data_IF_908458673378
#
_entry.id   IF_908458673378
#
_cell.length_a   1.000
_cell.length_b   1.000
_cell.length_c   1.000
_cell.angle_alpha   90.00
_cell.angle_beta   90.00
_cell.angle_gamma   90.00
#
_symmetry.space_group_name_H-M   'P 1'
#
loop_
_entity.id
_entity.type
_entity.pdbx_description
1 polymer ?
#
# COMPACT_ATOMS: atom_id res chain seq x y z
N UNK A 1 34.07 18.16 -22.08
CA UNK A 1 33.56 18.43 -20.95
C UNK A 1 32.41 17.64 -20.95
N UNK A 2 32.60 16.13 -20.83
CA UNK A 2 31.21 15.46 -20.16
C UNK A 2 30.50 15.62 -18.63
N UNK A 3 29.38 16.18 -18.81
CA UNK A 3 28.44 16.81 -17.88
C UNK A 3 28.32 15.15 -17.44
N UNK A 4 28.68 14.84 -16.10
CA UNK A 4 28.01 13.74 -15.54
C UNK A 4 27.01 14.60 -14.62
N UNK A 5 25.85 14.64 -15.65
CA UNK A 5 24.37 14.13 -14.89
C UNK A 5 24.27 12.86 -13.95
N UNK A 6 24.51 13.15 -12.57
CA UNK A 6 24.19 12.45 -11.80
C UNK A 6 22.49 11.88 -11.65
N UNK A 7 22.75 10.11 -11.89
CA UNK A 7 21.33 9.47 -11.62
C UNK A 7 20.35 9.97 -10.97
N UNK A 8 20.45 10.18 -9.14
CA UNK A 8 19.92 10.91 -8.26
C UNK A 8 18.65 12.16 -9.75
N UNK A 9 18.95 12.84 -10.24
CA UNK A 9 18.22 13.77 -11.10
C UNK A 9 17.52 13.24 -12.04
N UNK A 10 17.38 11.94 -12.46
CA UNK A 10 16.30 11.55 -13.51
C UNK A 10 15.70 10.75 -12.63
N UNK A 11 15.69 10.06 -11.56
CA UNK A 11 14.98 9.59 -10.50
C UNK A 11 13.75 10.90 -9.87
N UNK A 12 14.30 11.90 -9.38
CA UNK A 12 13.83 12.93 -8.51
C UNK A 12 12.99 13.53 -9.75
N UNK A 13 13.29 13.76 -11.34
CA UNK A 13 11.92 14.22 -12.18
C UNK A 13 10.79 12.77 -12.62
N UNK A 14 11.49 11.85 -12.70
CA UNK A 14 10.27 10.71 -13.06
C UNK A 14 9.06 10.42 -11.90
N UNK A 15 10.06 10.40 -10.96
CA UNK A 15 8.93 10.25 -9.72
C UNK A 15 7.95 11.49 -9.21
N UNK A 16 8.79 12.99 -9.37
CA UNK A 16 7.95 14.03 -9.12
C UNK A 16 7.15 14.23 -10.42
N UNK A 17 7.22 13.88 -11.41
CA UNK A 17 6.29 14.11 -12.69
C UNK A 17 5.16 13.00 -12.29
N UNK A 18 5.23 11.66 -11.92
CA UNK A 18 4.29 11.06 -11.53
C UNK A 18 3.42 11.25 -10.35
N UNK A 19 4.01 11.72 -9.75
CA UNK A 19 3.51 12.47 -8.11
C UNK A 19 2.66 14.25 -9.07
N UNK A 20 2.94 14.91 -10.26
CA UNK A 20 1.85 15.74 -10.52
C UNK A 20 0.71 15.24 -10.86
N UNK A 21 0.97 14.67 -11.87
CA UNK A 21 0.00 13.25 -12.63
C UNK A 21 -0.79 12.79 -11.58
N UNK A 22 -0.74 12.75 -10.50
CA UNK A 22 -1.50 11.71 -9.53
C UNK A 22 -1.87 13.13 -8.93
N UNK A 23 -1.66 13.63 -8.80
CA UNK A 23 -2.11 15.10 -7.64
C UNK A 23 -3.94 14.98 -7.77
N UNK A 24 -4.61 15.25 -9.29
CA UNK A 24 -6.06 15.44 -9.02
C UNK A 24 -6.69 14.26 -8.68
N UNK A 25 -6.13 13.07 -8.50
CA UNK A 25 -6.73 11.66 -8.14
C UNK A 25 -6.70 11.48 -6.79
N UNK A 26 -6.07 12.58 -5.73
CA UNK A 26 -6.10 12.41 -4.64
C UNK A 26 -7.43 12.65 -3.68
N UNK A 27 -8.36 12.42 -3.40
CA UNK A 27 -9.69 12.60 -2.49
C UNK A 27 -9.70 12.93 -1.23
N UNK A 28 -9.59 13.95 -0.35
CA UNK A 28 -9.79 14.67 1.37
C UNK A 28 -9.33 15.78 1.43
N UNK A 29 -9.26 16.05 2.80
CA UNK A 29 -9.07 14.60 3.92
C UNK A 29 -10.27 14.60 4.44
N UNK A 30 -10.79 12.88 4.45
CA UNK A 30 -11.60 12.47 5.25
C UNK A 30 -11.50 12.47 6.48
N UNK A 31 -12.42 13.02 7.71
CA UNK A 31 -12.47 12.48 8.88
C UNK A 31 -12.21 11.35 9.06
N UNK A 32 -10.80 11.16 9.86
CA UNK A 32 -10.81 9.56 10.33
C UNK A 32 -12.38 8.59 10.62
N UNK A 33 -12.72 8.91 11.39
CA UNK A 33 -13.69 8.12 11.89
C UNK A 33 -14.76 7.97 11.23
N UNK A 34 -15.46 8.96 10.27
CA UNK A 34 -16.21 8.56 8.49
C UNK A 34 -15.12 7.52 8.08
N UNK A 35 -14.22 8.03 7.71
CA UNK A 35 -13.29 6.67 6.39
C UNK A 35 -13.51 5.36 7.30
N UNK A 36 -13.20 5.46 8.73
CA UNK A 36 -13.48 4.06 9.28
C UNK A 36 -14.72 3.13 9.47
N UNK A 37 -15.83 4.21 9.69
CA UNK A 37 -17.20 4.18 9.32
C UNK A 37 -17.71 4.01 8.10
N UNK A 38 -17.31 4.41 6.87
CA UNK A 38 -17.35 4.02 5.27
C UNK A 38 -16.78 2.92 5.08
N UNK A 39 -15.31 2.77 5.15
CA UNK A 39 -14.91 1.48 4.31
C UNK A 39 -14.33 0.30 5.64
N UNK A 40 -14.38 0.09 6.37
CA UNK A 40 -14.80 -0.40 7.58
C UNK A 40 -15.86 -0.57 8.72
N UNK A 41 -17.05 -0.66 8.51
CA UNK A 41 -17.99 -0.19 9.48
C UNK A 41 -17.56 -1.56 10.62
N UNK A 42 -17.89 -1.04 11.66
CA UNK A 42 -17.47 -2.38 12.44
C UNK A 42 -18.52 -3.48 12.81
N UNK A 43 -20.00 -3.58 12.21
CA UNK A 43 -20.94 -3.68 11.73
C UNK A 43 -20.81 -5.00 11.05
N UNK A 44 -20.18 -5.10 10.07
CA UNK A 44 -19.32 -5.66 9.34
C UNK A 44 -18.18 -6.44 9.44
N UNK A 45 -17.07 -6.16 10.26
CA UNK A 45 -15.82 -6.53 10.67
C UNK A 45 -16.13 -8.35 11.86
N UNK A 46 -16.01 -9.56 11.21
CA UNK A 46 -16.30 -10.52 11.96
C UNK A 46 -15.87 -10.36 13.38
N UNK A 47 -16.20 -10.68 14.51
CA UNK A 47 -15.31 -10.91 15.86
C UNK A 47 -15.01 -9.51 16.40
N UNK A 48 -15.45 -8.14 15.57
CA UNK A 48 -15.46 -7.10 16.49
C UNK A 48 -16.27 -7.24 17.43
N UNK A 49 -15.24 -6.69 19.02
CA UNK A 49 -15.43 -6.34 20.06
C UNK A 49 -14.89 -4.96 20.67
N UNK A 50 -15.76 -3.60 20.28
CA UNK A 50 -15.13 -2.27 20.71
C UNK A 50 -14.55 -2.30 21.93
N UNK A 51 -15.62 -2.97 23.02
CA UNK A 51 -14.84 -3.13 24.04
C UNK A 51 -13.65 -3.50 24.21
N UNK A 52 -13.32 -4.81 24.11
CA UNK A 52 -12.18 -5.24 23.88
C UNK A 52 -10.90 -4.35 23.15
N UNK A 53 -11.31 -4.20 21.88
CA UNK A 53 -9.42 -2.98 21.27
C UNK A 53 -9.64 -1.63 22.52
N UNK A 54 -10.37 -0.91 22.58
CA UNK A 54 -10.57 -0.13 23.35
C UNK A 54 -9.83 -0.42 24.61
N UNK A 55 -10.39 -0.94 25.15
CA UNK A 55 -9.80 -1.47 26.09
C UNK A 55 -8.16 -1.89 26.57
N UNK A 56 -7.58 -2.58 25.15
CA UNK A 56 -6.42 -2.96 24.57
C UNK A 56 -5.23 -1.86 24.50
N UNK A 57 -5.84 -0.76 23.88
CA UNK A 57 -5.51 0.53 23.38
C UNK A 57 -4.83 1.39 24.84
N UNK A 58 -3.99 1.69 25.00
CA UNK A 58 -3.57 2.73 25.83
C UNK A 58 -2.60 3.74 24.83
N UNK A 59 -3.16 5.10 25.45
CA UNK A 59 -2.51 6.57 24.88
C UNK A 59 -0.45 6.33 25.97
N UNK A 60 0.03 6.30 24.66
CA UNK A 60 1.37 6.16 24.67
C UNK A 60 1.86 4.83 24.36
N UNK A 61 0.77 4.04 23.60
CA UNK A 61 1.48 2.89 23.17
C UNK A 61 2.62 2.77 21.91
N UNK A 62 2.46 4.14 21.21
CA UNK A 62 3.35 4.03 20.29
C UNK A 62 4.86 5.40 20.70
N UNK A 63 5.09 5.86 22.55
CA UNK A 63 5.71 6.34 23.14
C UNK A 63 7.16 5.90 22.51
N UNK A 64 7.44 4.88 22.49
CA UNK A 64 8.86 4.81 21.60
C UNK A 64 9.12 5.06 20.32
N UNK A 65 7.86 5.22 19.30
CA UNK A 65 8.30 5.21 18.01
C UNK A 65 8.74 6.74 17.86
N UNK A 66 7.96 7.71 18.76
CA UNK A 66 7.55 8.98 19.11
C UNK A 66 8.87 9.85 19.45
N UNK A 67 9.57 8.86 20.20
CA UNK A 67 11.02 9.54 20.77
C UNK A 67 12.35 9.38 19.67
N UNK A 68 12.27 8.27 18.83
CA UNK A 68 13.16 8.46 18.06
C UNK A 68 13.50 9.63 17.34
N UNK A 69 15.04 9.52 16.89
CA UNK A 69 15.16 10.55 16.18
C UNK A 69 15.67 10.88 14.82
N UNK A 70 15.67 9.73 14.25
CA UNK A 70 16.27 9.08 12.99
C UNK A 70 15.64 7.97 12.24
N UNK A 71 14.37 7.97 11.63
CA UNK A 71 13.27 7.59 10.97
C UNK A 71 14.25 6.04 10.27
N UNK A 72 15.20 5.49 10.44
CA UNK A 72 15.38 3.78 10.31
C UNK A 72 15.54 3.47 11.63
N UNK A 73 15.51 4.19 12.41
CA UNK A 73 15.73 3.51 14.22
C UNK A 73 13.66 3.63 14.51
N UNK A 74 12.90 3.74 14.24
CA UNK A 74 11.58 3.87 14.52
C UNK A 74 11.03 2.73 13.78
N UNK A 75 11.49 1.94 12.59
CA UNK A 75 10.41 0.77 11.98
C UNK A 75 10.18 0.15 13.12
N UNK A 76 11.42 -0.83 14.05
CA UNK A 76 11.27 -2.12 14.87
C UNK A 76 9.98 -1.54 15.99
N UNK A 77 10.29 -0.09 16.67
CA UNK A 77 9.52 0.31 17.79
C UNK A 77 7.88 0.11 17.01
N UNK A 78 8.12 0.78 15.86
CA UNK A 78 6.85 0.55 15.09
C UNK A 78 5.96 -0.57 14.70
N UNK A 79 6.77 -1.42 14.53
CA UNK A 79 6.38 -3.08 14.56
C UNK A 79 5.97 -3.64 15.96
N UNK A 80 7.18 -3.37 16.77
CA UNK A 80 6.35 -3.77 17.87
C UNK A 80 5.39 -3.36 18.50
N UNK A 81 4.85 -1.71 18.38
CA UNK A 81 3.53 -1.19 18.85
C UNK A 81 2.69 -1.63 18.14
N UNK A 82 2.38 -1.57 16.93
CA UNK A 82 1.19 -2.38 16.19
C UNK A 82 0.53 -3.77 16.10
N UNK A 83 1.86 -4.51 16.29
CA UNK A 83 1.54 -6.11 16.51
C UNK A 83 0.30 -6.51 17.33
N UNK A 84 0.46 -6.66 18.68
CA UNK A 84 -0.34 -6.33 19.35
C UNK A 84 -2.06 -6.38 19.10
N UNK A 85 -2.13 -5.04 18.09
CA UNK A 85 -3.23 -5.05 17.54
C UNK A 85 -3.75 -6.04 16.10
N UNK A 86 -2.79 -6.74 15.76
CA UNK A 86 -2.78 -6.99 14.00
C UNK A 86 -2.28 -8.71 14.25
N UNK A 87 -2.94 -9.44 15.00
CA UNK A 87 -2.65 -11.12 15.32
C UNK A 87 -2.16 -11.54 13.98
N UNK A 88 -2.71 -11.09 12.35
CA UNK A 88 -2.92 -11.61 11.54
C UNK A 88 -2.41 -11.32 10.32
N UNK A 89 -1.53 -9.95 10.89
CA UNK A 89 -1.12 -9.58 9.84
C UNK A 89 0.96 -9.79 10.14
N UNK A 90 1.83 -10.06 9.31
CA UNK A 90 2.99 -9.68 9.29
C UNK A 90 4.01 -8.45 8.85
N UNK A 91 4.43 -8.02 9.97
CA UNK A 91 5.23 -6.47 9.69
C UNK A 91 6.41 -6.67 9.65
N UNK A 92 6.71 -6.57 7.97
CA UNK A 92 8.55 -6.90 7.85
C UNK A 92 9.31 -5.51 7.51
N UNK A 93 10.24 -5.29 8.38
CA UNK A 93 11.20 -3.83 7.38
C UNK A 93 11.90 -4.37 6.44
N UNK A 94 11.23 -3.69 5.47
CA UNK A 94 12.01 -3.79 4.02
C UNK A 94 12.27 -2.86 3.48
N UNK A 95 13.34 -1.41 4.06
CA UNK A 95 13.61 -0.23 3.61
C UNK A 95 14.83 -0.26 3.23
N UNK A 96 15.38 -1.19 3.04
CA UNK A 96 17.02 -2.14 2.72
C UNK A 96 16.81 -2.83 1.30
N UNK A 97 15.48 -3.32 0.92
CA UNK A 97 15.22 -4.43 0.00
C UNK A 97 14.03 -4.32 -0.74
N UNK A 98 14.44 -3.88 -2.06
CA UNK A 98 13.59 -3.66 -2.98
C UNK A 98 13.04 -5.08 -3.66
N UNK A 99 12.19 -4.69 -4.20
CA UNK A 99 11.23 -6.06 -4.78
C UNK A 99 12.18 -6.08 -6.27
N UNK A 100 12.61 -7.09 -6.39
CA UNK A 100 13.88 -7.28 -7.17
C UNK A 100 13.36 -8.56 -8.23
N UNK A 101 11.89 -9.01 -8.06
CA UNK A 101 11.54 -10.21 -8.85
C UNK A 101 10.49 -10.12 -9.49
N UNK A 102 9.20 -9.10 -8.60
CA UNK A 102 8.39 -8.69 -9.92
C UNK A 102 8.43 -7.19 -10.06
N UNK A 103 9.33 -6.06 -9.61
CA UNK A 103 9.25 -5.32 -10.56
C UNK A 103 10.60 -4.99 -11.07
N UNK A 104 11.77 -6.47 -11.12
CA UNK A 104 12.94 -6.31 -12.05
C UNK A 104 12.49 -5.67 -13.03
N UNK A 105 12.03 -5.76 -14.34
CA UNK A 105 12.04 -4.61 -15.14
C UNK A 105 11.93 -3.28 -15.13
N UNK A 106 10.03 -2.45 -14.07
CA UNK A 106 10.29 -1.74 -13.52
C UNK A 106 11.60 -1.07 -12.94
N UNK A 107 12.20 -1.61 -12.09
CA UNK A 107 13.49 -1.21 -11.49
C UNK A 107 14.38 -1.64 -12.26
N UNK A 108 14.36 -0.21 -13.21
CA UNK A 108 15.80 0.12 -13.73
C UNK A 108 16.29 1.28 -13.17
N UNK A 109 17.60 1.87 -13.71
CA UNK A 109 18.72 2.99 -12.96
C UNK A 109 17.45 4.18 -12.59
N UNK A 110 15.71 4.19 -12.84
CA UNK A 110 15.58 5.11 -12.22
C UNK A 110 14.42 5.05 -11.35
N UNK A 111 13.92 3.93 -10.73
CA UNK A 111 12.99 3.94 -9.45
C UNK A 111 13.03 2.51 -9.11
N UNK A 112 13.22 2.11 -7.70
CA UNK A 112 13.23 1.29 -6.65
C UNK A 112 12.11 1.05 -6.32
N UNK A 113 10.98 0.09 -6.40
CA UNK A 113 10.12 -0.46 -5.41
C UNK A 113 10.60 -0.70 -4.25
N UNK A 114 10.79 0.22 -2.75
CA UNK A 114 11.28 -0.08 -1.87
C UNK A 114 10.38 0.51 -0.66
N UNK A 115 9.53 0.03 -0.20
CA UNK A 115 8.55 0.62 1.07
C UNK A 115 9.14 0.25 2.33
N UNK A 116 8.77 1.19 3.14
CA UNK A 116 9.86 1.14 4.75
C UNK A 116 9.41 -0.21 5.85
N UNK A 117 8.13 -0.37 5.33
CA UNK A 117 7.32 -1.81 5.95
C UNK A 117 6.49 -2.12 4.88
N UNK A 118 6.52 -3.35 4.43
CA UNK A 118 5.39 -4.19 3.75
C UNK A 118 5.10 -4.87 5.27
N UNK A 119 3.11 -5.07 4.72
CA UNK A 119 2.64 -5.75 5.82
C UNK A 119 2.08 -6.79 4.70
N UNK A 120 2.17 -8.67 5.54
CA UNK A 120 1.92 -9.21 4.76
C UNK A 120 0.39 -10.14 5.69
N UNK A 121 -0.26 -10.87 5.19
CA UNK A 121 -1.43 -11.60 5.84
C UNK A 121 0.32 -12.99 6.48
N UNK A 122 -0.60 -13.00 7.71
CA UNK A 122 0.31 -14.04 8.90
C UNK A 122 0.20 -15.22 7.85
N UNK A 123 2.11 -15.51 8.20
CA UNK A 123 2.61 -17.07 7.42
C UNK A 123 2.83 -16.52 5.95
N UNK A 124 2.65 -15.43 5.44
CA UNK A 124 2.50 -15.09 3.85
C UNK A 124 3.80 -14.30 3.67
N UNK A 125 4.74 -13.38 4.77
CA UNK A 125 5.60 -13.08 4.79
C UNK A 125 6.78 -13.86 3.93
N UNK A 126 7.89 -13.01 3.28
CA UNK A 126 8.87 -13.95 2.72
C UNK A 126 9.93 -14.17 3.47
N UNK A 127 10.52 -15.42 3.49
CA UNK A 127 11.28 -16.09 4.37
C UNK A 127 12.69 -15.46 4.67
N UNK A 128 12.94 -14.33 3.66
CA UNK A 128 14.24 -13.32 4.03
C UNK A 128 13.34 -11.92 3.56
N UNK A 129 14.36 -10.69 4.30
CA UNK A 129 13.44 -9.38 4.33
C UNK A 129 13.60 -9.13 3.22
N UNK A 130 13.13 -9.39 1.92
CA UNK A 130 13.05 -9.07 0.67
C UNK A 130 11.41 -8.27 0.75
N UNK A 131 11.22 -7.36 -0.06
CA UNK A 131 10.41 -6.89 -0.78
C UNK A 131 9.48 -7.27 -1.49
N UNK A 132 8.70 -8.07 -1.25
CA UNK A 132 7.94 -9.19 -2.19
C UNK A 132 6.15 -8.13 -2.42
N UNK A 133 6.21 -7.16 -3.46
CA UNK A 133 5.31 -6.44 -3.13
C UNK A 133 3.78 -7.05 -4.21
N UNK A 134 4.13 -8.15 -4.60
CA UNK A 134 2.78 -8.74 -5.33
C UNK A 134 1.85 -9.66 -4.17
N UNK A 135 2.65 -9.47 -2.82
CA UNK A 135 1.77 -10.48 -1.96
C UNK A 135 2.01 -9.29 -0.54
N UNK A 136 2.09 -7.93 -0.49
CA UNK A 136 1.82 -7.08 0.28
C UNK A 136 0.61 -6.49 0.34
N UNK A 137 0.01 -6.44 1.61
CA UNK A 137 -1.56 -6.21 1.30
C UNK A 137 -1.22 -4.47 1.91
N UNK A 138 -0.53 -3.87 2.39
CA UNK A 138 -0.46 -2.31 3.65
C UNK A 138 1.34 -2.48 2.97
N UNK A 139 1.46 -1.29 2.27
CA UNK A 139 2.78 -0.56 2.47
C UNK A 139 2.76 0.76 3.07
N UNK A 140 3.67 0.91 4.54
CA UNK A 140 3.72 2.01 5.12
C UNK A 140 5.31 2.43 4.80
N UNK A 141 5.18 4.15 4.01
CA UNK A 141 5.87 4.88 4.35
C UNK A 141 6.23 6.48 5.35
N UNK A 142 7.60 5.95 6.10
CA UNK A 142 7.87 7.10 6.90
C UNK A 142 8.21 8.41 6.31
N UNK A 143 7.64 9.73 7.02
CA UNK A 143 7.62 11.02 6.64
C UNK A 143 8.44 11.26 8.07
N UNK A 144 10.13 12.11 7.93
CA UNK A 144 10.26 12.31 9.15
C UNK A 144 10.53 13.92 9.23
N UNK A 145 10.25 14.82 8.16
CA UNK A 145 9.96 16.04 8.11
C UNK A 145 9.05 16.60 7.55
N UNK A 146 8.59 17.60 7.75
CA UNK A 146 6.93 18.16 7.32
C UNK A 146 7.36 18.64 5.55
N UNK A 147 8.24 18.95 5.05
CA UNK A 147 9.14 19.38 3.85
C UNK A 147 8.60 18.61 2.96
N UNK A 148 8.34 16.93 3.69
CA UNK A 148 8.11 15.27 2.63
C UNK A 148 6.72 15.10 3.36
N UNK A 149 6.07 15.95 3.52
CA UNK A 149 4.55 15.60 3.52
C UNK A 149 3.84 15.51 2.24
N UNK A 150 3.45 14.70 2.16
CA UNK A 150 2.82 14.71 -0.04
C UNK A 150 1.70 15.10 0.64
N UNK A 151 0.84 15.40 1.61
CA UNK A 151 -0.08 16.23 2.06
C UNK A 151 -0.54 17.01 2.84
N UNK A 152 -1.52 18.39 2.38
CA UNK A 152 -1.40 19.19 3.62
C UNK A 152 -2.87 19.30 4.35
N UNK A 153 -2.47 19.72 6.01
CA UNK A 153 -4.14 19.77 6.33
C UNK A 153 -4.86 20.87 5.33
N UNK A 154 -6.33 21.03 5.40
CA UNK A 154 -7.39 21.39 5.14
C UNK A 154 -6.76 23.20 5.66
N UNK A 155 -6.55 23.70 4.84
CA UNK A 155 -6.48 25.33 4.78
C UNK A 155 -7.28 25.93 4.64
N UNK A 156 -8.54 25.77 3.68
CA UNK A 156 -9.31 26.28 2.77
C UNK A 156 -8.90 26.44 1.60
N UNK A 157 -7.63 25.61 0.94
CA UNK A 157 -7.52 25.89 -0.29
C UNK A 157 -7.63 24.14 -1.14
N UNK A 158 -7.95 24.42 -2.23
CA UNK A 158 -8.46 23.59 -3.17
C UNK A 158 -7.76 21.67 -3.41
N UNK A 159 -6.59 21.81 -2.94
CA UNK A 159 -6.12 20.83 -3.14
C UNK A 159 -5.34 20.17 -1.82
N UNK A 160 -5.84 18.99 -1.20
CA UNK A 160 -5.13 17.93 -0.23
C UNK A 160 -3.84 17.67 -0.43
N UNK A 161 -3.24 17.96 -1.66
CA UNK A 161 -1.75 17.50 -2.07
C UNK A 161 -0.99 18.96 -1.85
N UNK A 162 0.15 18.58 -1.37
CA UNK A 162 1.11 18.94 -0.99
C UNK A 162 1.89 20.02 -2.24
N UNK A 163 2.33 20.77 -2.74
CA UNK A 163 2.96 21.92 -3.97
C UNK A 163 4.20 21.35 -3.69
N UNK A 164 4.66 21.30 -2.87
CA UNK A 164 6.80 21.32 -2.48
C UNK A 164 7.01 19.97 -3.31
N UNK A 165 8.09 20.32 -4.00
CA UNK A 165 9.19 19.29 -4.58
C UNK A 165 9.39 18.33 -4.12
N UNK A 166 9.46 17.90 -2.51
CA UNK A 166 9.16 17.35 -1.60
C UNK A 166 8.31 16.36 -1.54
N UNK A 167 7.31 16.78 -1.30
CA UNK A 167 5.67 16.40 -1.09
C UNK A 167 5.43 15.48 -2.09
N UNK A 168 6.05 16.22 -3.89
CA UNK A 168 5.43 15.86 -5.52
C UNK A 168 6.39 13.99 -4.76
N UNK A 169 7.75 14.28 -4.60
CA UNK A 169 8.60 12.85 -4.47
C UNK A 169 7.83 12.25 -3.83
N UNK A 170 7.41 12.16 -2.52
CA UNK A 170 7.06 11.43 -1.68
C UNK A 170 5.35 10.61 -2.37
N UNK A 171 4.28 11.89 -2.72
CA UNK A 171 3.61 11.56 -3.85
C UNK A 171 3.75 10.69 -4.84
N UNK A 172 4.63 10.61 -5.64
CA UNK A 172 5.26 9.68 -6.84
C UNK A 172 5.66 8.38 -6.15
N UNK A 173 6.08 8.79 -4.82
CA UNK A 173 6.48 7.10 -4.30
C UNK A 173 5.26 6.43 -3.96
N UNK A 174 4.37 7.22 -3.52
CA UNK A 174 3.03 6.55 -3.34
C UNK A 174 2.78 5.78 -4.03
N UNK A 175 2.14 6.97 -5.06
CA UNK A 175 1.61 6.34 -6.38
C UNK A 175 2.26 5.10 -6.85
N UNK A 176 3.43 5.24 -6.91
CA UNK A 176 4.26 3.95 -7.78
C UNK A 176 4.09 2.24 -6.78
N UNK A 177 4.14 2.27 -5.61
CA UNK A 177 3.84 1.45 -4.89
C UNK A 177 2.40 0.82 -4.87
N UNK A 178 1.75 2.67 -5.11
CA UNK A 178 0.02 1.72 -5.46
C UNK A 178 -0.02 0.91 -6.82
N UNK A 179 0.73 1.58 -7.85
CA UNK A 179 0.49 1.15 -9.08
C UNK A 179 1.64 -0.46 -9.33
N UNK A 180 2.38 -0.79 -8.27
CA UNK A 180 2.78 -1.87 -8.26
C UNK A 180 2.23 -2.75 -7.42
N UNK A 181 1.31 -2.34 -7.11
CA UNK A 181 0.41 -3.72 -5.54
C UNK A 181 -1.01 -4.15 -6.23
N UNK A 182 -1.25 -2.82 -7.02
CA UNK A 182 -3.07 -2.74 -7.47
C UNK A 182 -3.24 -2.77 -8.61
N UNK A 183 -1.62 -2.50 -9.82
CA UNK A 183 -1.89 -2.60 -11.14
C UNK A 183 -2.45 -0.64 -11.87
N UNK A 184 -3.91 -0.61 -11.59
CA UNK A 184 -4.55 0.12 -12.35
C UNK A 184 -5.64 0.93 -11.09
N UNK A 185 -4.59 1.67 -9.78
CA UNK A 185 -5.95 2.67 -9.23
C UNK A 185 -6.38 3.54 -9.95
N UNK A 186 -7.39 3.74 -9.96
CA UNK A 186 -8.37 5.03 -10.55
C UNK A 186 -8.48 5.94 -9.46
N UNK A 187 -8.05 6.22 -8.80
CA UNK A 187 -7.73 7.42 -7.12
C UNK A 187 -8.19 6.42 -5.91
N UNK A 188 -7.47 7.35 -5.01
CA UNK A 188 -7.19 7.24 -3.16
C UNK A 188 -7.79 7.95 -2.70
N UNK A 189 -8.52 7.72 -1.81
CA UNK A 189 -9.14 8.82 -0.80
C UNK A 189 -8.36 8.78 0.58
N UNK A 190 -7.85 10.20 1.00
CA UNK A 190 -7.04 10.33 1.81
C UNK A 190 -7.21 10.80 3.37
N UNK A 191 -7.07 10.42 4.46
CA UNK A 191 -7.67 10.55 5.44
C UNK A 191 -7.33 12.00 6.37
N UNK A 192 -7.41 12.59 7.08
CA UNK A 192 -6.66 13.22 7.82
C UNK A 192 -6.14 12.88 8.51
N UNK A 193 -4.55 13.62 9.17
CA UNK A 193 -3.71 13.45 9.78
C UNK A 193 -4.38 12.29 11.58
N UNK A 194 -3.69 11.43 11.73
CA UNK A 194 -4.00 10.22 12.68
C UNK A 194 -2.54 10.73 13.77
N UNK A 195 -3.03 10.62 15.00
CA UNK A 195 -2.39 11.58 16.23
C UNK A 195 -2.11 9.58 16.61
N UNK A 196 -1.53 8.81 16.07
CA UNK A 196 -1.88 7.62 16.41
C UNK A 196 -0.97 7.15 17.98
N UNK A 197 -0.38 8.47 18.44
CA UNK A 197 0.08 7.88 20.15
C UNK A 197 -0.96 8.27 20.85
N UNK A 198 -1.98 9.35 20.39
CA UNK A 198 -2.57 9.26 21.52
C UNK A 198 -4.40 9.02 21.42
N UNK A 199 -4.44 8.73 20.34
CA UNK A 199 -5.93 8.20 19.66
C UNK A 199 -5.50 6.94 19.22
N UNK A 200 -6.84 5.92 18.83
CA UNK A 200 -6.77 4.63 18.80
C UNK A 200 -6.91 4.76 17.38
N UNK A 201 -7.41 5.31 16.18
CA UNK A 201 -7.81 5.13 15.03
C UNK A 201 -6.63 4.83 14.16
N UNK A 202 -5.30 4.49 14.10
CA UNK A 202 -4.47 4.14 13.32
C UNK A 202 -4.10 2.14 13.54
N UNK A 203 -4.18 2.11 15.06
CA UNK A 203 -4.41 1.12 15.69
C UNK A 203 -5.98 -0.12 14.96
N UNK A 204 -6.71 0.97 15.01
CA UNK A 204 -8.19 0.38 14.83
C UNK A 204 -8.35 0.49 13.65
N UNK A 205 -7.82 1.06 12.57
CA UNK A 205 -8.00 0.68 10.84
C UNK A 205 -7.10 -0.62 10.69
N UNK A 206 -5.81 -1.00 11.31
CA UNK A 206 -5.33 -2.12 10.82
C UNK A 206 -6.01 -2.98 11.83
N UNK A 207 -6.58 -2.70 12.73
CA UNK A 207 -7.58 -4.16 13.19
C UNK A 207 -8.73 -4.60 12.82
N UNK A 208 -9.29 -3.60 12.02
CA UNK A 208 -10.51 -4.14 11.40
C UNK A 208 -9.59 -4.20 9.95
N UNK A 209 -8.78 -3.88 9.21
CA UNK A 209 -8.31 -4.60 7.82
C UNK A 209 -7.90 -5.47 8.36
N UNK A 210 -7.33 -6.41 9.09
CA UNK A 210 -6.96 -7.31 9.84
C UNK A 210 -7.82 -8.66 9.53
N UNK A 211 -9.07 -8.15 9.56
CA UNK A 211 -10.60 -8.94 9.93
C UNK A 211 -11.11 -8.92 8.72
N UNK A 212 -11.23 -7.98 8.01
CA UNK A 212 -11.98 -7.65 6.68
C UNK A 212 -12.54 -8.42 5.88
N UNK A 213 -13.23 -8.64 5.10
CA UNK A 213 -13.35 -9.65 3.85
C UNK A 213 -12.49 -9.07 2.78
N UNK A 214 -11.90 -9.86 2.47
CA UNK A 214 -11.11 -9.51 0.82
C UNK A 214 -11.58 -8.36 0.14
N UNK A 215 -13.54 -8.05 0.10
CA UNK A 215 -13.57 -7.55 -0.86
C UNK A 215 -13.96 -6.22 0.18
N UNK A 216 -14.14 -5.69 1.35
CA UNK A 216 -13.15 -4.71 1.77
C UNK A 216 -12.33 -4.53 2.05
N UNK A 217 -11.10 -4.91 1.43
CA UNK A 217 -9.99 -5.09 1.68
C UNK A 217 -9.68 -4.10 0.16
N UNK A 218 -10.85 -4.11 -0.63
CA UNK A 218 -10.46 -3.75 -2.39
C UNK A 218 -10.16 -4.95 -2.69
N UNK A 219 -9.63 -6.14 -2.72
CA UNK A 219 -9.59 -7.01 -3.27
C UNK A 219 -10.83 -7.64 -4.41
N UNK A 220 -10.42 -7.24 -5.68
CA UNK A 220 -11.00 -7.79 -6.48
C UNK A 220 -11.82 -9.02 -6.82
N UNK A 221 -12.38 -10.08 -6.22
CA UNK A 221 -12.97 -11.34 -5.91
C UNK A 221 -13.48 -11.35 -7.58
N UNK A 222 -13.59 -10.54 -8.72
CA UNK A 222 -13.82 -11.54 -9.60
C UNK A 222 -12.41 -11.81 -10.27
N UNK A 223 -11.80 -11.63 -10.22
CA UNK A 223 -10.10 -12.11 -10.37
C UNK A 223 -9.48 -13.32 -9.31
N UNK A 224 -9.37 -14.37 -9.77
CA UNK A 224 -8.96 -15.64 -9.47
C UNK A 224 -7.79 -16.39 -9.96
N UNK A 225 -7.10 -17.02 -9.02
CA UNK A 225 -6.10 -18.11 -9.72
C UNK A 225 -6.74 -19.03 -10.70
N UNK A 226 -6.00 -18.98 -11.87
CA UNK A 226 -6.41 -20.04 -13.33
C UNK A 226 -6.05 -21.34 -12.83
N UNK A 227 -6.94 -22.39 -12.91
CA UNK A 227 -6.53 -23.66 -12.75
C UNK A 227 -5.02 -24.04 -13.68
N UNK A 228 -4.77 -24.85 -13.52
CA UNK A 228 -3.50 -25.83 -14.00
C UNK A 228 -3.77 -25.82 -15.72
N UNK A 229 -4.43 -26.70 -16.00
CA UNK A 229 -5.05 -26.69 -17.26
C UNK A 229 -5.39 -24.93 -18.12
N UNK A 230 -5.77 -24.46 -17.59
CA UNK A 230 -6.34 -23.04 -18.16
C UNK A 230 -4.85 -22.34 -17.95
N UNK A 231 -3.97 -22.44 -16.70
CA UNK A 231 -2.72 -21.46 -16.77
C UNK A 231 -1.70 -22.04 -17.48
N UNK A 232 -1.49 -23.04 -17.98
CA UNK A 232 -0.52 -24.35 -18.81
C UNK A 232 -0.91 -23.71 -20.34
N UNK A 233 -2.62 -23.56 -20.68
CA UNK A 233 -2.38 -23.40 -21.80
C UNK A 233 -2.39 -22.11 -22.25
N UNK A 234 -2.40 -21.05 -21.49
CA UNK A 234 -2.34 -19.59 -21.42
C UNK A 234 -0.62 -19.32 -21.58
N UNK A 235 -0.25 -20.14 -20.63
CA UNK A 235 1.19 -19.73 -21.07
C UNK A 235 1.54 -20.18 -22.25
N UNK A 236 1.90 -21.63 -22.78
CA UNK A 236 2.16 -22.27 -23.95
C UNK A 236 1.81 -21.08 -25.19
N UNK A 237 0.62 -20.53 -25.08
CA UNK A 237 0.18 -19.49 -25.87
C UNK A 237 0.63 -18.21 -25.74
N UNK A 238 1.20 -17.38 -25.14
CA UNK A 238 2.13 -16.74 -24.48
C UNK A 238 3.51 -16.63 -24.75
N UNK A 239 3.90 -17.85 -25.07
CA UNK A 239 5.24 -18.07 -25.37
C UNK A 239 5.96 -17.44 -23.21
N UNK A 240 5.79 -17.34 -22.59
CA UNK A 240 6.24 -17.31 -21.23
C UNK A 240 6.44 -18.51 -20.02
N UNK A 241 7.29 -18.34 -18.96
CA UNK A 241 7.40 -19.05 -18.55
C UNK A 241 6.75 -20.19 -17.67
N UNK A 242 6.82 -21.27 -17.20
CA UNK A 242 5.80 -22.23 -16.95
C UNK A 242 5.54 -21.78 -15.54
N UNK A 243 6.15 -20.78 -14.51
CA UNK A 243 6.31 -20.51 -13.53
C UNK A 243 5.79 -19.17 -13.02
N UNK A 244 4.92 -18.57 -14.20
CA UNK A 244 4.64 -17.58 -13.95
C UNK A 244 3.20 -17.46 -13.37
N UNK A 245 2.77 -17.02 -12.89
CA UNK A 245 1.31 -16.77 -12.23
C UNK A 245 -0.19 -16.60 -13.61
N UNK A 246 -0.79 -17.15 -13.49
CA UNK A 246 -1.87 -16.77 -14.10
C UNK A 246 -3.29 -16.42 -12.99
N UNK A 247 -3.60 -15.62 -13.75
CA UNK A 247 -5.11 -15.38 -13.52
C UNK A 247 -6.09 -15.49 -14.47
N UNK A 248 -7.56 -15.41 -13.96
CA UNK A 248 -8.70 -15.52 -14.56
C UNK A 248 -9.37 -15.17 -14.13
N UNK A 249 -10.23 -14.35 -15.29
CA UNK A 249 -11.39 -13.13 -14.88
C UNK A 249 -12.40 -13.42 -15.98
N UNK A 250 -13.19 -13.54 -15.42
CA UNK A 250 -14.58 -13.54 -16.11
C UNK A 250 -15.03 -12.53 -16.09
N UNK A 251 -15.73 -12.26 -17.74
CA UNK A 251 -16.76 -10.69 -18.26
C UNK A 251 -17.99 -11.15 -18.77
N UNK A 252 -18.54 -10.54 -18.08
CA UNK A 252 -19.92 -10.45 -18.85
C UNK A 252 -19.98 -10.12 -20.72
N UNK A 253 -20.46 -10.99 -21.56
CA UNK A 253 -20.57 -10.54 -22.93
C UNK A 253 -21.69 -9.24 -22.81
N UNK A 254 -21.52 -8.46 -24.47
CA UNK A 254 -22.07 -7.17 -24.70
C UNK A 254 -23.27 -7.87 -24.89
N UNK A 255 -24.15 -8.83 -24.87
CA UNK A 255 -25.16 -9.49 -25.57
C UNK A 255 -25.76 -10.45 -24.60
N UNK A 256 -25.13 -9.98 -23.34
CA UNK A 256 -25.64 -10.45 -21.77
C UNK A 256 -26.33 -11.86 -21.78
N UNK A 257 -25.73 -12.77 -22.93
CA UNK A 257 -25.78 -14.27 -22.82
C UNK A 257 -24.97 -15.25 -22.57
N UNK A 258 -24.02 -14.54 -22.17
CA UNK A 258 -22.68 -15.34 -21.88
C UNK A 258 -21.31 -15.10 -21.11
N UNK A 259 -20.43 -16.26 -20.41
CA UNK A 259 -19.29 -15.23 -19.74
C UNK A 259 -18.30 -15.59 -20.91
N UNK A 260 -17.58 -14.40 -21.01
CA UNK A 260 -16.10 -14.60 -21.73
C UNK A 260 -15.12 -14.79 -20.45
N UNK A 261 -14.26 -15.52 -20.57
CA UNK A 261 -13.22 -15.74 -19.48
C UNK A 261 -12.19 -15.56 -20.21
N UNK A 262 -11.16 -15.04 -19.25
CA UNK A 262 -9.93 -14.43 -19.68
C UNK A 262 -8.66 -14.77 -18.70
N UNK A 263 -7.68 -15.37 -19.25
CA UNK A 263 -6.90 -16.05 -18.22
C UNK A 263 -5.51 -15.01 -18.96
N UNK A 264 -4.92 -14.18 -17.49
CA UNK A 264 -3.89 -13.41 -18.28
C UNK A 264 -2.51 -13.50 -17.17
N UNK A 265 -1.58 -13.32 -17.47
CA UNK A 265 -0.43 -13.14 -16.80
C UNK A 265 -0.38 -12.57 -15.48
#
# INVERSE_FOLDING_TARGET
MLSFMTLTQCRVKTINAMGKEMRDYFIGPMPVEEFLQEFFPSSEIPDYDPLYFTSAFAAGAFSDVISIKHEERAYTPFINAIKPFTPQLSFVNTHNHADTQNCSKINSTVFNIKPDICVYPDGCAPSSPNCDVSSTEIIIKFKWSYSHDAFCEPSGVDSVVSQTERGMDMLGQIASYTAAQLGTQEGAIVTGPINYNNQPHLANSFHHYARASPEMCGVDTSITLANDEDADLARSQLNIPSTTCMFKVEVSNAEGSGLLTLVIP
#
